data_IF_037044485777
#
_entry.id   IF_037044485777
#
_cell.length_a   1.000
_cell.length_b   1.000
_cell.length_c   1.000
_cell.angle_alpha   90.00
_cell.angle_beta   90.00
_cell.angle_gamma   90.00
#
_symmetry.space_group_name_H-M   'P 1'
#
loop_
_entity.id
_entity.type
_entity.pdbx_description
1 polymer ?
#
# COMPACT_ATOMS: atom_id res chain seq x y z
N UNK A 1 7.46 40.01 -19.83
CA UNK A 1 8.60 39.09 -19.29
C UNK A 1 8.46 37.71 -20.34
N UNK A 2 9.77 37.57 -21.19
CA UNK A 2 9.40 36.87 -22.33
C UNK A 2 10.16 35.73 -22.09
N UNK A 3 9.29 34.92 -23.06
CA UNK A 3 9.27 33.33 -23.21
C UNK A 3 10.32 33.41 -23.95
N UNK A 4 11.44 32.35 -23.30
CA UNK A 4 12.42 31.63 -24.26
C UNK A 4 12.34 30.31 -23.82
N UNK A 5 12.05 29.56 -24.98
CA UNK A 5 12.08 28.13 -25.24
C UNK A 5 13.02 27.76 -26.14
N UNK A 6 14.29 27.30 -25.73
CA UNK A 6 15.56 26.74 -26.75
C UNK A 6 15.11 25.25 -27.18
N UNK A 7 15.17 25.33 -28.48
CA UNK A 7 14.92 24.03 -29.17
C UNK A 7 16.52 23.12 -29.39
N UNK A 8 16.43 22.27 -29.56
CA UNK A 8 17.74 21.33 -30.45
C UNK A 8 19.33 21.02 -29.29
N UNK A 9 19.77 19.89 -29.65
CA UNK A 9 20.09 19.17 -30.88
C UNK A 9 20.27 17.64 -30.77
N UNK A 10 19.37 16.79 -31.36
CA UNK A 10 19.97 15.48 -31.85
C UNK A 10 21.50 14.86 -32.42
N UNK A 11 22.36 13.99 -31.43
CA UNK A 11 22.67 13.21 -32.29
C UNK A 11 23.20 11.81 -32.30
N UNK A 12 22.69 11.31 -33.19
CA UNK A 12 22.55 9.92 -33.96
C UNK A 12 24.23 9.26 -33.94
N UNK A 13 24.44 7.65 -33.57
CA UNK A 13 25.44 6.90 -34.08
C UNK A 13 24.66 5.64 -34.39
N UNK A 14 24.73 4.74 -35.45
CA UNK A 14 23.95 3.84 -35.67
C UNK A 14 25.39 2.82 -36.02
N UNK A 15 25.45 1.32 -35.71
CA UNK A 15 26.40 0.50 -35.45
C UNK A 15 26.05 -0.41 -35.24
N UNK A 16 25.05 -1.41 -36.31
CA UNK A 16 24.36 -2.28 -36.51
C UNK A 16 25.73 -3.25 -36.63
N UNK A 17 25.77 -4.67 -36.16
CA UNK A 17 25.88 -6.55 -36.72
C UNK A 17 26.20 -7.13 -35.32
N UNK A 18 25.37 -8.18 -35.61
CA UNK A 18 25.46 -9.56 -34.87
C UNK A 18 26.15 -10.21 -36.24
N UNK A 19 27.06 -11.14 -35.99
CA UNK A 19 27.19 -12.68 -36.52
C UNK A 19 27.58 -13.56 -35.24
N UNK A 20 26.62 -14.71 -35.12
CA UNK A 20 26.74 -15.65 -34.84
C UNK A 20 27.59 -16.44 -34.99
N UNK A 21 28.50 -17.66 -34.63
CA UNK A 21 28.40 -18.79 -34.84
C UNK A 21 28.30 -19.89 -33.56
N UNK A 22 27.64 -20.79 -33.61
CA UNK A 22 27.68 -22.33 -32.78
C UNK A 22 27.56 -23.18 -34.03
N UNK A 23 28.08 -24.70 -33.77
CA UNK A 23 28.17 -25.30 -32.99
C UNK A 23 29.31 -26.09 -32.66
N UNK A 24 30.23 -26.96 -31.90
CA UNK A 24 30.70 -27.75 -31.77
C UNK A 24 30.52 -28.59 -30.02
N UNK A 25 30.05 -29.56 -29.74
CA UNK A 25 29.76 -30.57 -28.76
C UNK A 25 31.27 -30.79 -28.39
N UNK A 26 30.50 -30.61 -26.63
CA UNK A 26 31.48 -31.71 -26.01
C UNK A 26 30.58 -31.71 -24.97
N UNK A 27 30.11 -32.70 -24.63
CA UNK A 27 29.39 -32.87 -22.92
C UNK A 27 30.13 -33.50 -22.13
N UNK A 28 30.78 -32.57 -21.14
CA UNK A 28 31.23 -33.11 -19.54
C UNK A 28 30.45 -33.36 -18.89
N UNK A 29 29.79 -34.05 -18.24
CA UNK A 29 28.99 -34.27 -16.69
C UNK A 29 30.09 -34.21 -15.76
N UNK A 30 30.32 -33.29 -14.97
CA UNK A 30 31.22 -33.36 -13.62
C UNK A 30 30.03 -32.86 -12.79
N UNK A 31 29.24 -33.93 -12.20
CA UNK A 31 28.57 -33.87 -11.07
C UNK A 31 29.34 -33.89 -9.89
N UNK A 32 29.81 -32.67 -9.35
CA UNK A 32 30.26 -32.43 -8.23
C UNK A 32 28.83 -31.39 -7.76
N UNK A 33 28.46 -32.55 -6.59
CA UNK A 33 27.86 -32.35 -5.42
C UNK A 33 28.41 -31.69 -4.43
N UNK A 34 28.23 -29.85 -4.80
CA UNK A 34 28.67 -29.11 -3.54
C UNK A 34 27.29 -28.63 -2.86
N UNK A 35 26.90 -29.57 -2.01
CA UNK A 35 25.62 -29.09 -0.93
C UNK A 35 26.21 -27.87 -0.25
N UNK A 36 26.51 -26.58 -0.35
CA UNK A 36 26.91 -25.20 -0.25
C UNK A 36 25.31 -24.74 0.54
N UNK A 37 24.71 -25.42 1.59
CA UNK A 37 23.78 -25.17 2.27
C UNK A 37 23.98 -23.47 3.15
N UNK A 38 24.88 -22.90 2.40
CA UNK A 38 24.16 -21.88 2.88
C UNK A 38 23.05 -21.27 2.68
N UNK A 39 22.18 -21.44 3.36
CA UNK A 39 20.53 -20.94 3.41
C UNK A 39 21.01 -19.25 3.98
N UNK A 40 21.32 -18.46 3.26
CA UNK A 40 21.64 -16.45 3.51
C UNK A 40 20.05 -16.70 4.03
N UNK A 41 19.87 -16.41 4.86
CA UNK A 41 18.37 -16.05 5.04
C UNK A 41 18.00 -14.90 4.07
N UNK A 42 17.53 -14.48 3.14
CA UNK A 42 17.37 -13.24 2.17
C UNK A 42 16.23 -12.81 2.99
N UNK A 43 16.76 -11.82 3.95
CA UNK A 43 16.18 -10.76 4.70
C UNK A 43 15.93 -9.57 3.88
N UNK A 44 14.87 -8.87 3.88
CA UNK A 44 14.63 -7.57 3.21
C UNK A 44 15.66 -6.74 3.30
N UNK A 45 15.90 -6.11 2.37
CA UNK A 45 16.76 -4.86 2.23
C UNK A 45 16.00 -3.58 3.17
N UNK A 46 16.68 -2.46 3.60
CA UNK A 46 15.85 -1.31 4.00
C UNK A 46 15.32 -0.52 2.87
N UNK A 47 15.36 -1.01 1.90
CA UNK A 47 14.56 0.06 0.79
C UNK A 47 13.22 -0.99 0.39
N UNK A 48 13.63 -1.95 0.43
CA UNK A 48 12.68 -3.59 0.30
C UNK A 48 11.68 -3.06 1.52
N UNK A 49 12.02 -3.15 2.68
CA UNK A 49 11.33 -2.98 3.96
C UNK A 49 10.30 -1.61 3.79
N UNK A 50 10.76 -0.94 3.46
CA UNK A 50 10.60 1.00 3.29
C UNK A 50 9.21 0.50 2.65
N UNK A 51 9.78 0.39 0.87
CA UNK A 51 8.51 0.12 0.04
C UNK A 51 7.21 -0.98 0.49
N UNK A 52 7.32 -1.72 1.18
CA UNK A 52 6.32 -2.71 1.80
C UNK A 52 5.56 -2.23 2.73
N UNK A 53 6.46 -1.08 3.76
CA UNK A 53 5.40 -0.57 4.71
C UNK A 53 4.24 0.71 3.79
N UNK A 54 5.56 1.21 3.08
CA UNK A 54 4.57 2.31 1.99
C UNK A 54 3.50 1.51 1.46
N UNK A 55 3.18 0.93 0.61
CA UNK A 55 2.79 -0.19 -0.03
C UNK A 55 1.33 -0.83 1.21
N UNK A 56 1.76 -1.21 1.94
CA UNK A 56 0.42 -1.85 3.21
C UNK A 56 -0.30 -0.51 3.56
N UNK A 57 0.15 0.64 3.82
CA UNK A 57 -0.21 2.28 4.45
C UNK A 57 -0.82 2.16 3.55
N UNK A 58 -0.89 2.45 2.05
CA UNK A 58 -1.69 2.65 0.50
C UNK A 58 -3.02 1.70 0.51
N UNK A 59 -2.69 0.56 0.50
CA UNK A 59 -3.50 -0.48 0.10
C UNK A 59 -4.06 -0.50 1.72
N UNK A 60 -3.85 -0.37 2.82
CA UNK A 60 -5.33 0.07 4.30
C UNK A 60 -6.16 1.53 3.63
N UNK A 61 -4.94 2.01 3.10
CA UNK A 61 -5.65 3.45 2.63
C UNK A 61 -6.89 3.51 1.71
N UNK A 62 -6.94 2.57 0.39
CA UNK A 62 -7.45 2.46 -0.34
C UNK A 62 -9.05 1.22 0.09
N UNK A 63 -8.71 0.41 0.91
CA UNK A 63 -10.15 -0.13 1.58
C UNK A 63 -10.64 0.63 2.46
N UNK A 64 -9.85 2.06 3.36
CA UNK A 64 -10.91 2.75 4.43
C UNK A 64 -11.43 3.59 3.32
N UNK A 65 -11.16 3.87 2.19
CA UNK A 65 -11.67 4.99 1.01
C UNK A 65 -12.59 4.53 0.58
N UNK A 66 -12.85 3.50 0.15
CA UNK A 66 -13.71 2.95 -0.03
C UNK A 66 -15.07 2.20 0.72
N UNK A 67 -15.09 2.35 2.29
CA UNK A 67 -15.97 2.14 2.93
C UNK A 67 -16.20 3.34 3.21
N UNK A 68 -15.42 5.06 3.23
CA UNK A 68 -16.21 5.88 3.26
C UNK A 68 -17.53 6.52 2.21
N UNK A 69 -16.53 6.21 0.82
CA UNK A 69 -17.36 6.35 0.08
C UNK A 69 -18.70 5.46 0.14
N UNK A 70 -18.69 4.09 0.20
CA UNK A 70 -20.19 3.08 0.30
C UNK A 70 -20.91 4.41 1.67
N UNK A 71 -20.39 4.60 2.53
CA UNK A 71 -21.31 4.81 4.14
C UNK A 71 -21.72 6.50 3.74
N UNK A 72 -20.94 7.16 2.84
CA UNK A 72 -21.19 8.35 2.79
C UNK A 72 -22.71 8.25 1.37
N UNK A 73 -22.56 7.32 0.79
CA UNK A 73 -24.14 7.21 -0.23
C UNK A 73 -25.22 6.48 0.54
N UNK A 74 -24.68 5.88 1.32
CA UNK A 74 -25.90 5.76 2.72
C UNK A 74 -26.59 6.81 3.05
N UNK A 75 -25.29 7.65 3.90
CA UNK A 75 -25.98 8.94 4.86
C UNK A 75 -26.72 10.14 3.81
N UNK A 76 -26.36 10.04 2.17
CA UNK A 76 -26.89 10.22 1.43
C UNK A 76 -28.29 10.39 1.19
N UNK A 77 -28.75 8.92 1.23
CA UNK A 77 -29.90 7.98 0.50
C UNK A 77 -30.68 8.56 2.06
N UNK A 78 -30.16 8.36 3.32
CA UNK A 78 -30.86 8.47 4.32
C UNK A 78 -31.49 9.46 4.89
N UNK A 79 -30.77 11.25 4.27
CA UNK A 79 -31.04 12.34 4.31
C UNK A 79 -32.08 12.60 3.31
N UNK A 80 -31.93 12.41 2.29
CA UNK A 80 -32.88 12.42 1.39
C UNK A 80 -34.33 11.63 1.53
N UNK A 81 -34.45 10.73 1.85
CA UNK A 81 -35.37 9.83 2.97
C UNK A 81 -36.20 10.18 4.42
N UNK A 82 -35.40 11.77 4.86
CA UNK A 82 -36.04 11.74 6.05
C UNK A 82 -36.45 12.97 6.12
N UNK A 83 -38.00 12.90 5.31
CA UNK A 83 -39.52 13.66 5.99
C UNK A 83 -39.55 13.70 7.35
N UNK A 84 -39.53 12.30 8.03
CA UNK A 84 -39.66 12.72 9.33
C UNK A 84 -38.46 12.03 10.43
N UNK A 85 -38.38 13.20 11.74
CA UNK A 85 -37.34 13.31 12.25
C UNK A 85 -36.66 11.92 13.39
N UNK A 86 -36.98 11.08 12.89
CA UNK A 86 -36.60 9.59 13.30
C UNK A 86 -35.14 9.19 13.74
N UNK A 87 -34.41 9.45 12.36
CA UNK A 87 -33.11 8.83 11.62
C UNK A 87 -32.12 9.78 12.19
N UNK A 88 -31.83 10.82 12.86
CA UNK A 88 -31.00 11.77 13.51
C UNK A 88 -30.25 10.98 13.92
N UNK A 89 -30.18 9.66 14.81
CA UNK A 89 -29.40 8.88 15.67
C UNK A 89 -28.30 7.71 14.68
N UNK A 90 -29.03 7.60 13.76
CA UNK A 90 -28.75 7.02 12.74
C UNK A 90 -27.65 8.07 11.41
N UNK A 91 -27.79 8.61 11.56
CA UNK A 91 -27.09 10.15 10.57
C UNK A 91 -25.79 10.23 11.65
N UNK A 92 -25.91 10.68 12.58
CA UNK A 92 -25.27 10.85 13.53
C UNK A 92 -23.73 9.37 13.77
N UNK A 93 -24.79 8.35 13.85
CA UNK A 93 -23.95 7.10 14.20
C UNK A 93 -22.49 6.79 12.84
N UNK A 94 -23.19 7.17 11.20
CA UNK A 94 -22.11 7.16 10.42
C UNK A 94 -21.51 8.12 10.00
N UNK A 95 -22.22 9.85 10.42
CA UNK A 95 -21.11 10.64 10.19
C UNK A 95 -19.70 10.33 11.03
N UNK A 96 -19.98 9.71 12.50
CA UNK A 96 -18.75 9.08 13.42
C UNK A 96 -18.53 8.23 12.76
N UNK A 97 -18.75 7.44 12.33
CA UNK A 97 -18.10 6.36 11.62
C UNK A 97 -16.70 6.78 10.19
N UNK A 98 -17.40 7.27 9.60
CA UNK A 98 -16.93 8.18 8.34
C UNK A 98 -15.24 9.06 8.96
N UNK A 99 -15.80 9.54 10.29
CA UNK A 99 -14.82 10.87 10.59
C UNK A 99 -13.59 10.10 11.32
N UNK A 100 -14.01 8.41 11.51
CA UNK A 100 -12.90 7.48 12.17
C UNK A 100 -12.01 6.65 11.44
N UNK A 101 -12.86 6.38 10.07
CA UNK A 101 -12.08 6.20 8.57
C UNK A 101 -10.77 7.06 7.81
N UNK A 102 -11.65 8.30 8.24
CA UNK A 102 -10.67 9.55 7.49
C UNK A 102 -9.45 9.68 8.49
N UNK A 103 -9.50 9.87 9.73
CA UNK A 103 -8.84 10.34 10.96
C UNK A 103 -7.44 9.05 10.53
N UNK A 104 -7.78 8.03 10.08
CA UNK A 104 -6.71 6.57 10.00
C UNK A 104 -6.18 6.71 8.78
N UNK A 105 -6.64 7.55 7.65
CA UNK A 105 -6.49 7.79 6.09
C UNK A 105 -5.40 8.57 6.55
N UNK A 106 -5.53 9.66 7.36
CA UNK A 106 -4.52 10.70 7.79
C UNK A 106 -3.28 10.45 8.28
N UNK A 107 -3.33 9.62 9.38
CA UNK A 107 -2.35 9.11 10.39
C UNK A 107 -1.60 7.88 9.30
N UNK A 108 -1.98 7.53 8.45
CA UNK A 108 -1.27 6.16 7.44
C UNK A 108 -0.09 7.58 6.52
N UNK A 109 -0.87 8.15 6.11
CA UNK A 109 -0.22 9.48 4.92
C UNK A 109 0.40 10.10 5.75
N UNK A 110 0.50 10.50 7.20
CA UNK A 110 1.27 11.02 7.71
C UNK A 110 2.80 10.17 7.94
N UNK A 111 2.57 8.53 7.83
CA UNK A 111 3.56 8.01 8.30
C UNK A 111 3.73 7.49 7.32
N UNK A 112 3.40 7.85 6.39
CA UNK A 112 4.31 7.67 4.58
C UNK A 112 5.30 8.56 4.69
N UNK A 113 4.68 10.17 4.96
CA UNK A 113 5.30 11.03 4.61
C UNK A 113 6.72 11.00 5.14
N UNK A 114 6.75 10.28 6.73
CA UNK A 114 7.87 10.45 7.41
C UNK A 114 8.96 9.27 7.16
N UNK A 115 8.40 8.56 6.38
CA UNK A 115 8.68 7.43 5.83
C UNK A 115 9.86 7.84 4.57
N UNK A 116 9.24 8.40 3.69
CA UNK A 116 9.70 9.02 2.66
C UNK A 116 10.86 10.39 3.11
N UNK A 117 10.98 10.58 4.37
CA UNK A 117 11.84 11.98 4.31
C UNK A 117 12.81 11.27 5.05
N UNK A 118 12.74 10.08 5.25
CA UNK A 118 14.08 9.11 6.13
C UNK A 118 14.01 8.66 7.54
N UNK A 119 12.51 8.75 7.74
CA UNK A 119 12.39 7.85 8.96
C UNK A 119 11.92 6.51 9.24
N UNK A 120 12.58 5.71 8.83
CA UNK A 120 12.20 3.87 8.55
C UNK A 120 11.19 3.74 9.96
N UNK A 121 11.97 4.23 11.57
CA UNK A 121 11.33 3.85 12.40
C UNK A 121 9.68 4.95 13.03
N UNK A 122 9.59 5.42 11.44
CA UNK A 122 8.40 6.05 11.55
C UNK A 122 7.04 5.13 12.04
N UNK A 123 6.07 5.15 13.04
CA UNK A 123 4.72 4.42 12.73
C UNK A 123 3.47 5.34 12.69
N UNK A 124 2.72 4.57 12.33
CA UNK A 124 0.92 5.18 12.22
C UNK A 124 0.89 5.50 13.50
N UNK A 125 -0.19 6.94 14.14
CA UNK A 125 -0.29 6.81 15.11
C UNK A 125 -1.79 6.25 15.73
N UNK A 126 -2.33 5.33 14.84
CA UNK A 126 -3.58 4.81 14.66
C UNK A 126 -3.11 3.18 14.25
N UNK A 127 -2.87 2.45 15.24
CA UNK A 127 -2.40 1.00 14.27
C UNK A 127 -4.04 -0.02 15.40
N UNK A 128 -4.67 0.40 15.32
CA UNK A 128 -6.35 -0.10 15.82
C UNK A 128 -7.02 -0.39 14.20
N UNK A 129 -7.77 -1.03 13.84
CA UNK A 129 -8.89 -1.50 12.90
C UNK A 129 -9.90 -0.11 13.56
N UNK A 130 -11.32 -0.06 12.83
CA UNK A 130 -11.96 0.88 12.71
C UNK A 130 -13.53 0.35 14.08
N UNK A 131 -13.29 0.40 15.09
CA UNK A 131 -14.53 -0.24 15.34
C UNK A 131 -15.49 0.14 15.00
N UNK A 132 -16.46 -1.35 13.65
CA UNK A 132 -17.47 -1.03 13.47
C UNK A 132 -18.32 -2.02 14.57
N UNK A 133 -19.74 -1.06 15.03
CA UNK A 133 -20.26 -1.10 16.26
C UNK A 133 -21.09 -2.39 15.97
N UNK A 134 -20.98 -3.74 16.40
CA UNK A 134 -21.40 -5.00 16.41
C UNK A 134 -21.94 -5.51 15.38
N UNK A 135 -21.84 -5.07 14.45
CA UNK A 135 -22.18 -5.30 12.85
C UNK A 135 -20.82 -7.06 12.86
N UNK A 136 -21.84 -7.78 12.86
CA UNK A 136 -20.82 -9.08 12.70
C UNK A 136 -21.12 -9.32 10.77
N UNK A 137 -20.07 -8.98 10.33
CA UNK A 137 -19.78 -9.06 9.37
C UNK A 137 -18.74 -10.72 9.30
N UNK A 138 -19.03 -11.64 8.78
CA UNK A 138 -18.33 -13.37 9.35
C UNK A 138 -16.76 -12.95 8.66
N UNK A 139 -16.33 -14.02 9.12
CA UNK A 139 -15.07 -13.99 10.13
C UNK A 139 -13.73 -13.58 8.57
N UNK A 140 -13.69 -12.84 7.75
CA UNK A 140 -12.61 -12.23 6.85
C UNK A 140 -13.16 -11.01 6.80
N UNK A 141 -12.98 -10.14 8.47
CA UNK A 141 -12.76 -8.20 7.90
C UNK A 141 -11.29 -8.17 7.14
N UNK A 142 -11.05 -8.42 6.34
CA UNK A 142 -9.50 -8.12 5.64
C UNK A 142 -9.04 -6.70 6.30
N UNK A 143 -9.97 -6.03 6.70
CA UNK A 143 -9.24 -4.63 7.00
C UNK A 143 -8.27 -5.15 8.34
N UNK A 144 -9.37 -5.69 9.34
CA UNK A 144 -8.27 -6.12 10.54
C UNK A 144 -7.39 -7.01 10.84
N UNK A 145 -7.65 -7.82 9.36
CA UNK A 145 -6.06 -8.62 9.48
C UNK A 145 -4.73 -7.72 8.85
N UNK A 146 -5.16 -6.81 8.26
CA UNK A 146 -3.95 -6.09 7.67
C UNK A 146 -3.56 -4.66 8.91
N UNK A 147 -4.95 -4.83 9.69
CA UNK A 147 -3.76 -3.88 10.89
C UNK A 147 -3.29 -4.82 11.88
N UNK A 148 -3.78 -5.79 11.74
CA UNK A 148 -2.69 -7.12 12.70
C UNK A 148 -1.16 -7.16 11.73
N UNK A 149 -1.29 -7.57 10.22
CA UNK A 149 -0.27 -7.24 9.85
C UNK A 149 0.63 -5.85 9.84
N UNK A 150 -0.28 -4.78 10.04
CA UNK A 150 0.57 -3.58 9.98
C UNK A 150 1.31 -3.11 11.43
N UNK A 151 0.29 -3.68 12.54
CA UNK A 151 1.27 -3.85 13.46
C UNK A 151 2.57 -4.73 13.89
N UNK A 152 2.09 -5.81 13.52
CA UNK A 152 3.68 -6.78 12.92
C UNK A 152 4.67 -6.25 12.15
N UNK A 153 4.34 -5.89 11.16
CA UNK A 153 5.40 -5.28 10.44
C UNK A 153 6.21 -4.29 10.94
N UNK A 154 5.44 -2.95 11.55
CA UNK A 154 6.11 -1.71 11.68
C UNK A 154 6.78 -2.40 13.69
N UNK A 155 6.28 -3.36 14.37
CA UNK A 155 6.92 -3.58 15.32
C UNK A 155 8.44 -4.55 15.32
N UNK A 156 8.54 -5.58 14.06
CA UNK A 156 9.84 -6.21 13.86
C UNK A 156 10.53 -5.75 12.93
N UNK A 157 9.99 -4.50 12.21
CA UNK A 157 11.33 -4.08 10.83
C UNK A 157 11.02 -2.31 11.16
#
# INVERSE_FOLDING_TARGET
MSSDIAYSNVNTTVGNENPNPNPSVSASADASAGANANTELNLPTVDEQRQYKVQLLLHINSILLARVIQMNNSLQNNLQNNVNNSNNDNIIRIQQLISQFLKRVHANLQCISQINQGVPSAKPIILTAPQLAHQQQPPQDILAKLYLLLTRVFEIW
#
